data_IF_812250820799
#
_entry.id   IF_812250820799
#
_cell.length_a   1.000
_cell.length_b   1.000
_cell.length_c   1.000
_cell.angle_alpha   90.00
_cell.angle_beta   90.00
_cell.angle_gamma   90.00
#
_symmetry.space_group_name_H-M   'P 1'
#
loop_
_entity.id
_entity.type
_entity.pdbx_description
1 polymer ?
#
# COMPACT_ATOMS: atom_id res chain seq x y z
N UNK A 1 16.65 17.75 -6.32
CA UNK A 1 15.48 16.27 -5.84
C UNK A 1 14.59 17.03 -4.97
N UNK A 2 13.65 17.16 -5.27
CA UNK A 2 12.44 17.41 -3.98
C UNK A 2 11.96 15.83 -3.94
N UNK A 3 12.21 15.77 -2.59
CA UNK A 3 11.02 14.31 -2.31
C UNK A 3 9.97 14.89 -1.26
N UNK A 4 8.34 14.77 -1.76
CA UNK A 4 7.15 15.19 -1.10
C UNK A 4 6.73 13.64 -0.55
N UNK A 5 6.11 13.35 0.71
CA UNK A 5 5.46 12.71 1.50
C UNK A 5 4.09 13.18 1.73
N UNK A 6 3.05 12.83 1.42
CA UNK A 6 1.94 13.15 1.64
C UNK A 6 1.16 11.86 1.33
N UNK A 7 -0.49 12.52 1.89
CA UNK A 7 -1.54 11.45 2.10
C UNK A 7 -2.01 11.35 0.38
N UNK A 8 -1.99 9.85 0.27
CA UNK A 8 -2.65 9.49 -0.98
C UNK A 8 -4.49 10.11 -1.45
N UNK A 9 -4.54 10.60 -2.40
CA UNK A 9 -5.36 10.94 -2.49
C UNK A 9 -6.78 10.24 -3.71
N UNK A 10 -7.76 10.70 -3.84
CA UNK A 10 -8.71 9.54 -4.83
C UNK A 10 -7.56 10.03 -6.42
N UNK A 11 -7.58 11.06 -6.54
CA UNK A 11 -6.74 11.55 -7.61
C UNK A 11 -5.54 10.95 -7.92
N UNK A 12 -5.09 10.31 -7.01
CA UNK A 12 -3.39 9.27 -7.05
C UNK A 12 -4.02 8.10 -7.08
N UNK A 13 -5.39 7.82 -7.23
CA UNK A 13 -5.73 5.89 -7.40
C UNK A 13 -5.25 5.16 -8.63
N UNK A 14 -5.33 5.83 -9.77
CA UNK A 14 -4.80 5.27 -10.80
C UNK A 14 -3.46 5.05 -11.20
N UNK A 15 -2.77 6.32 -10.64
CA UNK A 15 -1.03 6.87 -10.73
C UNK A 15 -0.67 5.51 -9.85
N UNK A 16 -0.91 5.44 -8.67
CA UNK A 16 -0.58 4.21 -7.58
C UNK A 16 -0.80 2.62 -8.06
N UNK A 17 -1.88 2.87 -8.90
CA UNK A 17 -1.95 0.77 -9.55
C UNK A 17 -1.37 1.59 -10.81
N UNK A 18 -1.06 1.86 -11.50
CA UNK A 18 -0.02 2.00 -12.75
C UNK A 18 1.69 1.99 -12.21
N UNK A 19 1.72 2.43 -10.99
CA UNK A 19 3.29 2.02 -10.62
C UNK A 19 3.50 0.79 -9.42
N UNK A 20 2.47 0.71 -8.97
CA UNK A 20 2.75 -0.95 -8.62
C UNK A 20 2.55 -2.26 -9.56
N UNK A 21 1.85 -1.71 -10.77
CA UNK A 21 2.05 -2.96 -11.85
C UNK A 21 3.01 -2.97 -12.20
N UNK A 22 3.71 -1.03 -12.69
CA UNK A 22 5.49 -1.32 -13.23
C UNK A 22 6.14 -1.87 -12.27
N UNK A 23 5.94 -1.81 -11.22
CA UNK A 23 7.25 -2.22 -9.94
C UNK A 23 7.46 -3.51 -9.87
N UNK A 24 6.01 -4.51 -9.74
CA UNK A 24 5.84 -5.82 -10.09
C UNK A 24 5.66 -6.57 -11.19
N UNK A 25 5.61 -5.63 -12.31
CA UNK A 25 5.77 -5.96 -14.19
C UNK A 25 6.74 -7.67 -13.84
N UNK A 26 6.46 -9.08 -14.05
CA UNK A 26 7.28 -9.90 -14.67
C UNK A 26 8.15 -10.12 -13.39
N UNK A 27 8.12 -9.74 -12.35
CA UNK A 27 9.15 -9.90 -11.17
C UNK A 27 8.68 -10.97 -10.48
N UNK A 28 7.32 -11.83 -10.37
CA UNK A 28 7.25 -13.27 -9.36
C UNK A 28 6.61 -13.91 -10.34
N UNK A 29 5.83 -13.49 -11.06
CA UNK A 29 5.07 -14.29 -12.85
C UNK A 29 4.84 -13.65 -13.94
N UNK A 30 4.45 -14.17 -15.01
CA UNK A 30 4.27 -13.27 -16.00
C UNK A 30 2.77 -12.17 -15.83
N UNK A 31 3.09 -10.79 -15.89
CA UNK A 31 2.29 -10.06 -16.00
C UNK A 31 2.57 -9.35 -14.46
N UNK A 32 1.55 -8.43 -13.94
CA UNK A 32 1.43 -8.76 -12.13
C UNK A 32 -0.01 -8.68 -12.26
N UNK A 33 -0.23 -8.65 -11.00
CA UNK A 33 -1.46 -8.83 -10.17
C UNK A 33 -1.67 -7.98 -8.94
N UNK A 34 -0.64 -7.39 -8.49
CA UNK A 34 -0.46 -6.65 -7.24
C UNK A 34 -1.13 -5.41 -7.18
N UNK A 35 -1.41 -4.62 -8.51
CA UNK A 35 -1.99 -3.73 -8.81
C UNK A 35 -3.58 -3.50 -8.40
N UNK A 36 -4.04 -5.12 -8.49
CA UNK A 36 -5.45 -4.80 -8.10
C UNK A 36 -5.78 -5.29 -6.79
N UNK A 37 -4.85 -6.09 -6.18
CA UNK A 37 -5.17 -6.08 -4.42
C UNK A 37 -4.62 -4.45 -3.77
N UNK A 38 -3.97 -3.52 -4.14
CA UNK A 38 -3.99 -2.39 -4.03
C UNK A 38 -5.40 -1.93 -4.03
N UNK A 39 -5.93 -1.81 -5.40
CA UNK A 39 -7.54 -1.63 -5.62
C UNK A 39 -8.41 -2.00 -4.59
N UNK A 40 -8.51 -3.78 -4.26
CA UNK A 40 -9.37 -4.59 -3.21
C UNK A 40 -9.34 -3.97 -2.03
N UNK A 41 -8.23 -3.64 -1.91
CA UNK A 41 -7.54 -3.33 -0.11
C UNK A 41 -8.41 -1.85 -0.04
N UNK A 42 -8.49 -0.92 -0.92
CA UNK A 42 -9.12 0.66 -0.47
C UNK A 42 -10.40 0.53 -0.05
N UNK A 43 -11.05 -0.15 -0.41
CA UNK A 43 -12.43 -0.36 0.41
C UNK A 43 -12.25 -1.47 1.25
N UNK A 44 -11.73 -2.19 2.10
CA UNK A 44 -11.68 -2.97 3.20
C UNK A 44 -11.89 -2.28 4.04
N UNK A 45 -12.74 -2.48 5.35
CA UNK A 45 -12.78 -2.14 6.45
C UNK A 45 -11.62 -1.48 7.72
N UNK A 46 -10.53 -2.83 7.70
CA UNK A 46 -9.41 -2.86 7.93
C UNK A 46 -7.82 -1.92 7.38
N UNK A 47 -8.25 -1.27 6.08
CA UNK A 47 -7.61 -0.33 6.10
C UNK A 47 -7.39 1.12 6.26
N UNK A 48 -5.89 1.49 7.12
CA UNK A 48 -5.87 2.79 8.06
C UNK A 48 -5.59 3.97 6.67
N UNK A 49 -6.35 4.79 6.36
CA UNK A 49 -6.38 5.70 4.80
C UNK A 49 -5.50 6.82 5.44
N UNK A 50 -5.42 7.08 6.50
CA UNK A 50 -4.23 7.97 7.56
C UNK A 50 -3.22 7.20 7.20
N UNK A 51 -2.91 6.32 7.24
CA UNK A 51 -1.33 6.17 6.80
C UNK A 51 -0.86 5.06 5.58
N UNK A 52 -1.93 5.86 4.65
CA UNK A 52 -1.83 5.62 3.21
C UNK A 52 -1.20 6.73 2.37
N UNK A 53 0.18 6.42 2.50
CA UNK A 53 0.85 7.82 2.07
C UNK A 53 2.13 7.21 0.55
N UNK A 54 1.92 7.99 -0.48
CA UNK A 54 2.79 8.19 -1.60
C UNK A 54 3.50 9.23 -1.63
N UNK A 55 4.77 8.64 -2.43
CA UNK A 55 6.36 9.44 -2.25
C UNK A 55 6.07 10.21 -3.44
N UNK A 56 6.42 11.54 -3.91
CA UNK A 56 5.99 12.21 -4.94
C UNK A 56 7.55 12.65 -5.23
N UNK A 57 8.30 12.70 -6.30
CA UNK A 57 9.94 13.26 -6.54
C UNK A 57 9.33 13.80 -8.29
N UNK A 58 9.95 15.13 -8.06
CA UNK A 58 9.96 16.33 -9.04
C UNK A 58 8.24 16.04 -10.10
N UNK A 59 7.54 15.80 -9.10
CA UNK A 59 6.34 16.24 -9.80
C UNK A 59 5.30 14.20 -10.25
N UNK A 60 6.24 13.44 -10.11
CA UNK A 60 5.68 11.91 -10.26
C UNK A 60 5.75 10.95 -8.79
N UNK A 61 5.01 10.51 -9.13
CA UNK A 61 4.85 9.19 -8.23
C UNK A 61 5.74 8.28 -8.07
N UNK A 62 6.52 8.33 -7.17
CA UNK A 62 7.76 7.00 -7.33
C UNK A 62 7.66 6.07 -5.79
N UNK A 63 6.78 5.98 -5.55
CA UNK A 63 6.24 5.52 -4.19
C UNK A 63 4.89 5.21 -3.93
N UNK A 64 4.76 4.03 -3.40
CA UNK A 64 3.20 4.40 -2.48
C UNK A 64 3.73 3.32 -1.20
N UNK A 65 2.49 3.55 0.19
CA UNK A 65 2.56 2.31 1.04
C UNK A 65 0.96 2.52 1.51
N UNK A 66 0.57 1.12 1.66
CA UNK A 66 -0.61 0.85 2.33
C UNK A 66 -0.74 0.01 3.64
N UNK A 67 -1.07 0.96 4.25
CA UNK A 67 -1.38 0.35 5.68
C UNK A 67 -2.63 -0.28 6.25
N UNK A 68 -2.42 -1.48 6.90
CA UNK A 68 -4.06 -2.20 7.20
C UNK A 68 -3.50 -2.68 8.48
N UNK A 69 -4.32 -2.71 9.40
CA UNK A 69 -4.66 -3.46 10.68
C UNK A 69 -4.59 -4.96 10.48
N UNK A 70 -3.62 -5.91 10.93
CA UNK A 70 -3.54 -7.21 11.48
C UNK A 70 -4.73 -7.67 12.66
N UNK A 71 -5.60 -8.38 12.26
CA UNK A 71 -6.83 -8.75 13.33
C UNK A 71 -6.05 -9.76 13.95
N UNK A 72 -5.56 -9.54 15.65
CA UNK A 72 -4.78 -10.97 16.03
C UNK A 72 -6.16 -11.17 16.47
N UNK A 73 -6.34 -12.59 15.86
CA UNK A 73 -7.21 -13.31 16.77
C UNK A 73 -6.51 -13.96 17.96
N UNK A 74 -7.22 -13.69 19.19
CA UNK A 74 -6.98 -14.27 20.35
C UNK A 74 -6.31 -15.97 19.98
N UNK A 75 -5.50 -16.26 19.21
CA UNK A 75 -5.10 -17.85 19.90
C UNK A 75 -3.29 -17.49 20.00
N UNK A 76 -2.83 -16.83 21.12
CA UNK A 76 -1.85 -17.02 21.71
C UNK A 76 -1.55 -16.76 22.51
N UNK A 77 -2.17 -17.45 23.57
CA UNK A 77 -1.87 -17.43 24.76
C UNK A 77 -0.88 -17.99 25.35
N UNK A 78 0.16 -17.23 26.23
CA UNK A 78 1.35 -17.75 26.89
C UNK A 78 2.63 -16.98 26.38
N UNK A 79 2.94 -15.50 26.54
CA UNK A 79 4.13 -15.36 27.15
C UNK A 79 3.81 -14.08 28.38
N UNK A 80 3.72 -14.14 30.04
CA UNK A 80 3.31 -13.16 30.78
C UNK A 80 4.17 -14.03 31.63
N UNK A 81 5.27 -14.20 31.66
CA UNK A 81 6.63 -14.17 32.23
C UNK A 81 7.57 -13.45 32.34
N UNK A 82 7.66 -12.38 32.79
CA UNK A 82 8.04 -11.92 33.91
C UNK A 82 6.72 -10.37 34.95
#
# INVERSE_FOLDING_TARGET
>A
MSLIIRREEEKDHRAVEELTREAFWNVYHPGATEHLIVHQLRNKKHVIKDLNLVAEADGQLVGHILSMWRRRSRQTAFARLV
#
